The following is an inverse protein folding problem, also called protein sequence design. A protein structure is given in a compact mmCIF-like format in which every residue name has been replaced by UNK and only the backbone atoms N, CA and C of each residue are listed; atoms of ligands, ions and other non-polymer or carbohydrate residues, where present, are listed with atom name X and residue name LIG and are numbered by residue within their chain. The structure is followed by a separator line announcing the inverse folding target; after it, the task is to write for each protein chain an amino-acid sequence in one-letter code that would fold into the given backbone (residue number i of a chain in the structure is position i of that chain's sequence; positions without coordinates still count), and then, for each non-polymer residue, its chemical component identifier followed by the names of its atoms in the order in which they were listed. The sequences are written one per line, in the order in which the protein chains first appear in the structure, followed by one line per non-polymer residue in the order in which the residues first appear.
data_IF_901676348392
#
_entry.id   IF_901676348392
#
_cell.length_a   1.000
_cell.length_b   1.000
_cell.length_c   1.000
_cell.angle_alpha   90.00
_cell.angle_beta   90.00
_cell.angle_gamma   90.00
#
_symmetry.space_group_name_H-M   'P 1'
#
loop_
_entity.id
_entity.type
_entity.pdbx_description
1 polymer ?
#
# COMPACT_ATOMS: atom_id res chain seq x y z
N UNK A 1 -0.68 -1.18 11.41
CA UNK A 1 -1.47 -0.09 11.17
C UNK A 1 -1.06 0.88 11.88
N UNK A 2 -0.87 2.29 11.09
CA UNK A 2 -0.47 3.41 10.95
C UNK A 2 -1.29 4.41 11.89
N UNK A 3 -0.38 5.04 13.07
CA UNK A 3 -0.74 6.10 13.73
C UNK A 3 0.28 6.81 13.73
N UNK A 4 0.08 8.55 13.79
CA UNK A 4 0.91 9.27 13.50
C UNK A 4 0.52 10.85 14.12
N UNK A 5 1.28 11.58 14.20
CA UNK A 5 0.66 12.69 14.77
C UNK A 5 -0.28 13.88 13.97
N UNK A 6 -1.16 14.64 14.28
CA UNK A 6 -1.83 15.05 13.72
C UNK A 6 -1.40 15.98 12.07
N UNK A 7 -0.37 16.47 12.50
CA UNK A 7 0.31 17.32 11.20
C UNK A 7 1.16 15.91 10.31
N UNK A 8 1.05 15.00 10.70
CA UNK A 8 1.54 13.90 9.40
C UNK A 8 0.49 12.71 8.94
N UNK A 9 -0.76 13.17 9.62
CA UNK A 9 -1.73 12.74 8.79
C UNK A 9 -2.43 13.24 7.29
N UNK A 10 -3.00 12.44 6.92
CA UNK A 10 -3.79 13.24 5.52
C UNK A 10 -4.94 13.71 5.96
N UNK A 11 -5.12 14.28 6.70
CA UNK A 11 -6.93 15.28 7.26
C UNK A 11 -7.10 15.93 5.60
N UNK A 12 -7.18 16.07 4.85
CA UNK A 12 -7.06 16.64 3.58
C UNK A 12 -7.93 15.67 2.85
N UNK A 13 -7.85 14.35 3.13
CA UNK A 13 -8.72 13.47 2.08
C UNK A 13 -10.29 13.19 2.70
N UNK A 14 -10.32 14.10 3.86
CA UNK A 14 -12.04 14.69 4.31
C UNK A 14 -12.76 15.17 3.08
N UNK A 15 -12.10 15.99 2.57
CA UNK A 15 -12.29 16.86 1.64
C UNK A 15 -12.56 15.87 -0.06
N UNK A 16 -12.23 14.75 -0.21
CA UNK A 16 -12.05 13.82 -1.03
C UNK A 16 -13.18 12.47 -1.46
N UNK A 17 -14.11 12.71 0.18
CA UNK A 17 -15.48 12.23 -0.04
C UNK A 17 -16.36 12.02 -0.65
N UNK A 18 -16.72 11.28 -1.44
CA UNK A 18 -17.51 11.27 -2.50
C UNK A 18 -16.76 11.24 -3.91
N UNK A 19 -15.71 11.33 -3.85
CA UNK A 19 -14.83 11.02 -5.44
C UNK A 19 -14.17 10.10 -5.47
N UNK A 20 -13.24 9.90 -6.65
CA UNK A 20 -12.97 8.60 -7.04
C UNK A 20 -11.67 8.68 -7.41
N UNK A 21 -11.02 7.51 -6.78
CA UNK A 21 -9.40 7.39 -7.00
C UNK A 21 -9.01 6.17 -7.00
N UNK A 22 -7.67 5.95 -7.52
CA UNK A 22 -7.07 5.24 -8.28
C UNK A 22 -6.38 4.17 -7.00
N UNK A 23 -6.23 2.82 -7.10
CA UNK A 23 -5.50 2.03 -5.89
C UNK A 23 -4.52 1.48 -6.46
N UNK A 24 -3.42 1.79 -5.72
CA UNK A 24 -2.15 1.24 -6.03
C UNK A 24 -2.37 0.18 -4.75
N UNK A 25 -1.65 -1.47 -4.72
CA UNK A 25 -1.46 -1.97 -3.90
C UNK A 25 -0.29 -2.63 -3.59
N UNK A 26 0.75 -2.73 -2.51
CA UNK A 26 1.93 -2.84 -2.53
C UNK A 26 2.28 -4.14 -1.99
N UNK A 27 2.95 -5.09 -2.39
CA UNK A 27 3.36 -6.86 -1.49
C UNK A 27 3.42 -6.60 0.04
N UNK A 28 4.46 -5.55 0.51
CA UNK A 28 4.69 -5.71 1.97
C UNK A 28 3.46 -5.13 2.35
N UNK A 29 2.47 -4.56 2.27
CA UNK A 29 1.04 -4.35 2.41
C UNK A 29 0.69 -5.35 3.42
N UNK A 30 0.69 -5.51 5.06
CA UNK A 30 0.56 -6.49 5.64
C UNK A 30 -1.41 -6.20 5.43
N UNK A 31 -1.68 -7.39 4.52
CA UNK A 31 -3.23 -7.49 3.50
C UNK A 31 -3.39 -8.76 3.35
N UNK A 32 -4.72 -9.81 3.13
CA UNK A 32 -4.80 -10.73 2.83
C UNK A 32 -4.89 -10.59 1.27
N UNK A 33 -5.55 -8.98 0.91
CA UNK A 33 -5.24 -8.62 -0.60
C UNK A 33 -3.76 -7.88 -1.19
N UNK A 34 -2.97 -8.28 -0.80
CA UNK A 34 -1.82 -7.79 -0.95
C UNK A 34 -1.36 -8.58 -2.46
N UNK A 35 -0.58 -7.99 -3.48
CA UNK A 35 0.14 -8.89 -4.28
C UNK A 35 1.72 -10.07 -3.80
N UNK A 36 1.74 -10.76 -4.49
CA UNK A 36 3.01 -11.68 -4.09
C UNK A 36 4.16 -10.57 -3.87
N UNK A 37 4.03 -9.93 -5.01
CA UNK A 37 5.65 -9.20 -5.42
C UNK A 37 5.20 -7.71 -6.13
N UNK A 38 5.94 -6.47 -5.53
CA UNK A 38 5.52 -5.61 -6.46
C UNK A 38 4.70 -4.75 -5.93
N UNK A 39 4.17 -3.68 -6.65
CA UNK A 39 3.08 -2.87 -6.82
C UNK A 39 1.93 -3.48 -7.99
N UNK A 40 0.67 -3.44 -7.36
CA UNK A 40 -0.60 -3.80 -8.58
C UNK A 40 -0.96 -2.37 -8.48
N UNK A 41 -1.86 -2.52 -9.60
CA UNK A 41 -3.29 -1.63 -9.65
C UNK A 41 -4.37 -2.42 -9.20
N UNK A 42 -5.36 -1.61 -8.66
CA UNK A 42 -6.37 -2.55 -8.13
C UNK A 42 -8.01 -1.95 -8.82
N UNK A 43 -7.50 -1.12 -9.45
CA UNK A 43 -8.63 0.03 -10.15
C UNK A 43 -9.53 1.09 -9.31
N UNK A 44 -10.66 1.36 -9.97
CA UNK A 44 -11.18 2.33 -9.21
C UNK A 44 -12.08 2.68 -8.16
N UNK A 45 -12.28 3.29 -7.06
CA UNK A 45 -12.59 3.25 -5.71
C UNK A 45 -13.09 4.31 -5.60
N UNK A 46 -14.34 4.72 -4.87
CA UNK A 46 -14.77 5.56 -4.20
C UNK A 46 -14.51 6.32 -2.78
N UNK A 47 -14.23 7.15 -2.26
CA UNK A 47 -13.95 7.32 -0.53
C UNK A 47 -15.40 7.48 -0.42
N UNK A 48 -15.89 6.47 0.64
CA UNK A 48 -17.31 6.18 1.37
C UNK A 48 -17.25 7.37 2.03
N UNK A 49 -16.22 7.19 3.01
CA UNK A 49 -16.18 7.65 4.34
C UNK A 49 -14.81 7.80 4.87
N UNK A 50 -14.50 9.08 5.38
CA UNK A 50 -13.34 9.83 6.24
C UNK A 50 -13.17 9.44 7.78
N UNK A 51 -12.85 8.74 8.40
CA UNK A 51 -12.62 8.97 10.29
C UNK A 51 -11.60 9.18 10.40
N UNK A 52 -11.57 10.32 11.67
CA UNK A 52 -10.14 9.90 12.60
C UNK A 52 -10.60 9.57 13.74
N UNK A 53 -9.59 9.17 15.00
CA UNK A 53 -9.66 8.84 16.09
C UNK A 53 -8.34 9.21 16.28
N UNK A 54 -8.04 9.59 17.63
CA UNK A 54 -7.16 9.83 18.66
C UNK A 54 -6.99 8.42 19.93
N UNK A 55 -5.89 8.43 20.11
CA UNK A 55 -5.89 7.44 20.85
C UNK A 55 -5.27 8.34 22.32
N UNK A 56 -6.40 8.46 23.48
CA UNK A 56 -6.09 9.05 24.32
C UNK A 56 -4.97 8.94 25.01
N UNK A 57 -3.88 7.66 25.06
CA UNK A 57 -2.67 7.47 25.75
C UNK A 57 -1.11 8.11 25.40
N UNK A 58 -1.51 7.87 23.88
CA UNK A 58 -0.20 8.41 23.19
C UNK A 58 -0.61 9.32 22.82
N UNK A 59 -1.40 10.15 22.62
CA UNK A 59 -1.99 11.20 21.69
C UNK A 59 -1.91 10.95 20.68
N UNK A 60 -1.37 9.92 19.49
CA UNK A 60 -1.61 10.11 18.34
C UNK A 60 -3.13 9.41 17.74
N UNK A 61 -2.94 9.80 16.17
CA UNK A 61 -4.20 9.84 15.65
C UNK A 61 -3.93 8.73 14.44
N UNK A 62 -5.16 8.59 14.33
CA UNK A 62 -5.18 7.06 13.23
C UNK A 62 -6.52 7.68 12.51
N UNK A 63 -5.93 8.27 11.16
CA UNK A 63 -7.23 8.11 10.25
C UNK A 63 -7.46 6.77 9.57
N UNK A 64 -8.87 6.34 8.95
CA UNK A 64 -9.69 5.62 9.15
C UNK A 64 -10.50 5.81 7.37
N UNK A 65 -9.80 5.38 6.60
CA UNK A 65 -10.68 5.53 5.09
C UNK A 65 -11.88 4.14 4.86
N UNK A 66 -12.64 4.49 4.28
CA UNK A 66 -14.05 3.25 3.36
C UNK A 66 -13.90 3.50 2.50
N UNK A 67 -13.31 2.83 2.02
CA UNK A 67 -13.25 2.71 0.35
C UNK A 67 -14.51 1.65 -0.04
N UNK A 68 -15.30 1.81 -1.28
CA UNK A 68 -16.29 1.08 -2.38
C UNK A 68 -15.20 1.08 -3.60
N UNK A 69 -15.46 -0.26 -4.58
CA UNK A 69 -14.47 -0.80 -5.28
C UNK A 69 -16.12 -0.27 -6.22
N UNK A 70 -15.54 0.42 -7.36
CA UNK A 70 -16.56 0.93 -8.76
C UNK A 70 -16.89 -0.57 -9.71
N UNK A 71 -18.29 -0.88 -9.36
CA UNK A 71 -18.90 -1.85 -10.21
C UNK A 71 -18.06 -2.16 -12.09
N UNK A 72 -18.06 -3.22 -12.87
CA UNK A 72 -17.62 -3.40 -14.12
C UNK A 72 -16.26 -3.28 -14.44
N UNK A 73 -15.15 -3.13 -13.44
CA UNK A 73 -14.30 -3.33 -13.04
C UNK A 73 -13.40 -5.13 -13.31
N UNK A 74 -12.33 -5.59 -13.85
CA UNK A 74 -12.11 -7.21 -13.45
C UNK A 74 -12.34 -7.19 -11.88
N UNK A 75 -12.47 -8.55 -11.46
CA UNK A 75 -12.57 -8.84 -10.47
C UNK A 75 -11.51 -8.62 -9.09
N UNK A 76 -11.25 -8.79 -7.79
CA UNK A 76 -9.95 -8.96 -7.33
C UNK A 76 -9.31 -9.88 -7.25
N UNK A 77 -10.10 -11.25 -7.13
CA UNK A 77 -9.51 -12.43 -7.40
C UNK A 77 -8.52 -12.80 -8.77
N UNK A 78 -8.65 -12.18 -9.87
CA UNK A 78 -8.18 -12.12 -10.90
C UNK A 78 -6.61 -11.52 -10.97
N UNK A 79 -7.83 -10.27 -10.34
CA UNK A 79 -6.05 -9.33 -9.97
C UNK A 79 -5.15 -9.96 -8.88
N UNK A 80 -5.60 -10.57 -8.12
CA UNK A 80 -4.92 -11.13 -7.47
C UNK A 80 -4.07 -12.37 -7.87
N UNK A 81 -3.80 -12.95 -9.52
CA UNK A 81 -3.72 -13.45 -9.89
C UNK A 81 -2.56 -12.94 -10.88
N UNK A 82 -2.01 -11.38 -10.35
CA UNK A 82 -1.02 -10.51 -11.05
C UNK A 82 0.20 -10.06 -9.70
N UNK A 83 1.35 -10.51 -10.01
CA UNK A 83 2.14 -10.69 -11.19
C UNK A 83 1.94 -12.02 -11.50
N UNK A 84 2.21 -11.91 -13.11
CA UNK A 84 1.99 -13.62 -13.46
C UNK A 84 3.35 -14.35 -12.56
N UNK A 85 3.20 -15.79 -12.52
CA UNK A 85 4.66 -16.26 -11.82
C UNK A 85 6.01 -15.81 -12.70
N UNK A 86 5.91 -15.99 -14.15
CA UNK A 86 7.24 -15.14 -14.86
C UNK A 86 7.73 -13.89 -14.66
N UNK A 87 6.77 -13.27 -14.48
CA UNK A 87 6.76 -11.72 -13.73
C UNK A 87 7.52 -11.48 -12.38
N UNK A 88 7.52 -12.82 -11.64
CA UNK A 88 7.56 -13.37 -10.18
C UNK A 88 9.52 -12.96 -10.23
N UNK A 89 9.83 -14.27 -11.44
CA UNK A 89 10.98 -14.82 -11.79
C UNK A 89 11.45 -13.53 -11.85
N UNK A 90 11.35 -13.06 -12.78
CA UNK A 90 12.31 -11.30 -12.88
C UNK A 90 11.82 -10.34 -11.22
N UNK A 91 11.39 -10.45 -10.64
CA UNK A 91 10.81 -9.57 -9.34
C UNK A 91 12.07 -10.41 -8.58
N UNK A 92 12.73 -11.63 -8.32
CA UNK A 92 13.18 -12.24 -7.62
C UNK A 92 14.55 -12.15 -8.28
N UNK A 93 14.95 -11.69 -9.32
CA UNK A 93 16.08 -10.84 -9.93
C UNK A 93 16.35 -9.41 -9.66
N UNK A 94 15.48 -9.09 -9.79
CA UNK A 94 15.53 -7.65 -9.16
C UNK A 94 15.71 -7.72 -7.97
N UNK A 95 14.77 -8.46 -6.81
CA UNK A 95 15.43 -8.22 -5.32
C UNK A 95 16.76 -8.77 -5.00
N UNK A 96 17.40 -9.62 -5.77
CA UNK A 96 19.00 -9.91 -5.48
C UNK A 96 19.84 -8.67 -6.08
N UNK A 97 19.46 -8.13 -7.38
CA UNK A 97 20.01 -7.07 -8.14
C UNK A 97 20.09 -6.03 -7.10
N UNK A 98 18.79 -5.48 -6.50
CA UNK A 98 18.97 -4.40 -5.61
C UNK A 98 19.64 -4.34 -4.47
N UNK A 99 19.33 -5.66 -3.42
CA UNK A 99 19.94 -6.14 -2.67
C UNK A 99 21.72 -5.93 -2.67
N UNK A 100 22.14 -6.72 -3.82
CA UNK A 100 23.54 -6.41 -4.52
C UNK A 100 23.80 -4.78 -4.69
N UNK A 101 23.31 -4.26 -5.00
CA UNK A 101 23.28 -2.55 -5.63
C UNK A 101 23.45 -2.20 -4.01
N UNK A 102 22.78 -1.98 -2.92
CA UNK A 102 22.84 -1.81 -1.65
C UNK A 102 24.06 -2.12 -1.17
N UNK A 103 24.47 -3.38 -0.91
CA UNK A 103 25.85 -3.96 -0.52
C UNK A 103 26.74 -3.31 -1.04
N UNK A 104 26.97 -2.54 -2.53
CA UNK A 104 27.80 -2.23 -3.22
C UNK A 104 27.78 -0.82 -2.88
N UNK A 105 26.61 0.32 -2.92
CA UNK A 105 26.54 1.71 -2.50
C UNK A 105 27.18 2.15 -1.08
N UNK A 106 26.47 1.08 0.05
CA UNK A 106 26.42 1.45 1.57
C UNK A 106 26.86 0.85 2.33
N UNK A 107 28.19 -0.16 1.48
CA UNK A 107 28.97 -1.28 2.49
C UNK A 107 27.93 -2.10 3.86
N UNK A 108 28.58 -3.34 3.98
CA UNK A 108 27.76 -4.36 4.29
C UNK A 108 27.15 -4.34 5.89
N UNK A 109 27.06 -2.83 6.40
CA UNK A 109 26.18 -2.30 7.56
C UNK A 109 25.22 -2.00 7.19
N UNK A 110 24.23 -1.79 5.78
CA UNK A 110 22.99 -1.04 5.90
C UNK A 110 22.15 -2.34 5.96
N UNK A 111 22.68 -3.72 5.86
CA UNK A 111 21.93 -4.94 5.53
C UNK A 111 21.02 -5.35 6.49
N UNK A 112 21.34 -4.90 8.16
CA UNK A 112 20.47 -5.52 8.98
C UNK A 112 19.68 -4.86 10.00
N UNK A 113 19.36 -3.43 9.62
CA UNK A 113 17.98 -2.86 9.88
C UNK A 113 16.89 -3.10 9.27
#
# INVERSE_FOLDING_TARGET
MREAKLSETHVSLISCVGTQIRILRGHRLRSPLSPKAGIRYDGLYIIRRYSHKQNLQTRLHRTVITLERIPGQPNIADLAKVPRPSQVDDWLLFEKFEGEMIRQHHGEQSFLD
#
